data_IF_506518457044
#
_entry.id   IF_506518457044
#
_cell.length_a   1.000
_cell.length_b   1.000
_cell.length_c   1.000
_cell.angle_alpha   90.00
_cell.angle_beta   90.00
_cell.angle_gamma   90.00
#
_symmetry.space_group_name_H-M   'P 1'
#
loop_
_entity.id
_entity.type
_entity.pdbx_description
1 polymer ?
#
# COMPACT_ATOMS: atom_id res chain seq x y z
N UNK A 1 15.37 10.91 6.97
CA UNK A 1 16.72 10.57 7.04
C UNK A 1 16.83 9.17 6.45
N UNK A 2 15.90 8.22 6.84
CA UNK A 2 15.09 6.82 6.81
C UNK A 2 15.25 6.33 5.07
N UNK A 3 15.27 7.42 3.94
CA UNK A 3 15.04 7.36 2.60
C UNK A 3 15.96 7.75 1.66
N UNK A 4 16.91 8.35 2.20
CA UNK A 4 18.02 9.10 1.34
C UNK A 4 18.98 7.98 0.24
N UNK A 5 18.92 6.98 0.95
CA UNK A 5 19.74 5.75 0.23
C UNK A 5 18.82 5.20 -0.88
N UNK A 6 17.52 4.80 -0.45
CA UNK A 6 16.70 4.60 -1.31
C UNK A 6 16.53 5.60 -2.43
N UNK A 7 16.23 6.90 -2.25
CA UNK A 7 16.14 7.82 -3.39
C UNK A 7 17.36 8.30 -3.82
N UNK A 8 18.46 8.00 -3.31
CA UNK A 8 19.60 8.11 -4.36
C UNK A 8 19.87 7.54 -5.04
N UNK A 9 19.71 5.94 -5.04
CA UNK A 9 19.64 4.80 -5.91
C UNK A 9 18.52 5.02 -6.69
N UNK A 10 17.58 5.50 -6.62
CA UNK A 10 16.48 5.33 -7.75
C UNK A 10 17.10 6.65 -8.62
N UNK A 11 17.28 8.37 -8.16
CA UNK A 11 17.99 9.05 -8.79
C UNK A 11 19.50 8.18 -10.14
N UNK A 12 20.14 8.33 -9.32
CA UNK A 12 21.07 7.22 -9.93
C UNK A 12 20.57 6.48 -11.23
N UNK A 13 19.73 5.60 -10.51
CA UNK A 13 19.23 4.40 -11.84
C UNK A 13 18.27 4.76 -12.69
N UNK A 14 17.48 6.42 -12.65
CA UNK A 14 16.85 6.77 -13.30
C UNK A 14 17.80 7.67 -14.52
N UNK A 15 18.60 8.48 -13.75
CA UNK A 15 20.64 8.54 -14.79
C UNK A 15 21.14 8.19 -15.56
N UNK A 16 21.27 6.69 -15.46
CA UNK A 16 22.04 5.33 -15.75
C UNK A 16 21.43 4.83 -16.84
N UNK A 17 19.80 4.42 -16.71
CA UNK A 17 19.34 4.07 -17.41
C UNK A 17 18.85 4.44 -19.01
N UNK A 18 19.18 3.67 -19.71
CA UNK A 18 19.10 4.01 -21.78
C UNK A 18 17.31 4.27 -21.27
N UNK A 19 16.81 3.36 -21.16
CA UNK A 19 15.11 3.37 -21.64
C UNK A 19 13.67 3.02 -20.48
N UNK A 20 13.42 4.02 -20.34
CA UNK A 20 11.94 4.07 -19.15
C UNK A 20 11.40 2.68 -19.35
N UNK A 21 11.02 1.77 -17.86
CA UNK A 21 9.93 1.15 -17.97
C UNK A 21 8.80 1.82 -18.31
N UNK A 22 8.38 0.54 -19.07
CA UNK A 22 6.98 0.41 -19.70
C UNK A 22 5.71 0.38 -18.64
N UNK A 23 4.76 0.54 -18.23
CA UNK A 23 3.73 0.70 -17.31
C UNK A 23 2.26 0.67 -18.27
N UNK A 24 1.38 -0.30 -18.22
CA UNK A 24 0.11 -0.39 -19.20
C UNK A 24 -0.88 0.06 -17.88
N UNK A 25 -1.95 0.48 -18.30
CA UNK A 25 -2.77 0.68 -17.75
C UNK A 25 -4.52 0.27 -18.37
N UNK A 26 -5.30 -0.49 -17.36
CA UNK A 26 -6.38 -1.05 -18.15
C UNK A 26 -7.70 0.21 -17.23
N UNK A 27 -8.09 0.66 -18.01
CA UNK A 27 -8.84 1.65 -16.90
C UNK A 27 -10.40 1.56 -17.75
N UNK A 28 -10.30 0.86 -18.88
CA UNK A 28 -11.57 0.66 -19.97
C UNK A 28 -12.74 0.18 -19.29
N UNK A 29 -12.44 -0.71 -17.95
CA UNK A 29 -13.45 -1.53 -17.40
C UNK A 29 -14.10 -0.91 -16.27
N UNK A 30 -13.80 1.02 -16.38
CA UNK A 30 -14.34 1.64 -15.12
C UNK A 30 -15.35 2.68 -15.80
N UNK A 31 -16.53 2.79 -15.14
CA UNK A 31 -17.22 3.84 -15.87
C UNK A 31 -16.34 5.33 -15.05
N UNK A 32 -15.52 5.40 -14.32
CA UNK A 32 -15.02 6.89 -13.88
C UNK A 32 -14.89 7.41 -15.11
N UNK A 33 -14.60 8.38 -15.17
CA UNK A 33 -14.17 9.45 -16.11
C UNK A 33 -12.40 9.98 -15.81
N UNK A 34 -11.71 9.93 -16.93
CA UNK A 34 -10.66 9.86 -16.97
C UNK A 34 -9.89 10.75 -15.78
N UNK A 35 -10.60 11.79 -15.91
CA UNK A 35 -9.87 12.95 -14.54
C UNK A 35 -9.69 12.22 -12.97
N UNK A 36 -10.42 11.10 -12.72
CA UNK A 36 -10.88 10.27 -11.45
C UNK A 36 -8.91 9.70 -11.72
N UNK A 37 -8.33 9.14 -12.54
CA UNK A 37 -6.91 8.85 -12.47
C UNK A 37 -5.80 9.65 -12.48
N UNK A 38 -6.01 11.20 -12.69
CA UNK A 38 -5.03 12.01 -13.52
C UNK A 38 -3.90 11.96 -12.33
N UNK A 39 -4.09 12.51 -11.26
CA UNK A 39 -2.93 12.28 -10.44
C UNK A 39 -2.10 11.32 -10.68
N UNK A 40 -2.51 10.30 -10.15
CA UNK A 40 -1.86 8.83 -10.49
C UNK A 40 -1.20 8.60 -11.75
N UNK A 41 -1.58 8.91 -12.71
CA UNK A 41 -1.25 8.94 -14.46
C UNK A 41 -0.14 10.28 -14.22
N UNK A 42 0.16 11.22 -13.93
CA UNK A 42 0.70 11.99 -13.93
C UNK A 42 2.04 11.81 -13.29
N UNK A 43 1.96 11.23 -12.05
CA UNK A 43 3.15 10.67 -10.80
C UNK A 43 3.83 9.78 -11.62
N UNK A 44 3.36 8.83 -12.41
CA UNK A 44 3.60 7.72 -13.16
C UNK A 44 4.51 7.94 -14.14
N UNK A 45 3.85 9.06 -14.80
CA UNK A 45 4.60 9.45 -16.38
C UNK A 45 5.94 10.15 -15.57
N UNK A 46 6.51 10.79 -14.07
CA UNK A 46 7.49 10.77 -14.35
C UNK A 46 9.05 10.38 -14.58
N UNK A 47 8.42 8.97 -14.24
CA UNK A 47 9.13 7.77 -13.83
C UNK A 47 9.65 6.36 -14.99
N UNK A 48 7.90 6.55 -15.65
CA UNK A 48 7.55 5.00 -16.46
C UNK A 48 6.66 5.90 -17.99
N UNK A 49 7.06 5.13 -18.85
CA UNK A 49 6.34 5.13 -20.33
C UNK A 49 4.78 4.52 -20.10
N UNK A 50 3.57 5.37 -19.64
CA UNK A 50 2.52 5.04 -19.27
C UNK A 50 1.89 4.62 -20.60
N UNK A 51 1.69 3.76 -21.15
CA UNK A 51 0.51 2.96 -21.62
C UNK A 51 -0.92 3.08 -21.32
N UNK A 52 -2.08 3.64 -21.33
CA UNK A 52 -3.21 3.78 -21.53
C UNK A 52 -4.12 2.93 -22.53
N UNK A 53 -5.47 2.31 -21.43
CA UNK A 53 -6.30 1.20 -22.51
C UNK A 53 -5.29 0.32 -23.21
N UNK A 54 -4.70 -0.63 -22.50
CA UNK A 54 -4.02 -1.56 -23.43
C UNK A 54 -4.56 -2.99 -22.61
N UNK A 55 -6.02 -2.70 -23.39
CA UNK A 55 -6.77 -3.89 -23.17
C UNK A 55 -6.92 -4.77 -24.49
N UNK A 56 -6.58 -4.79 -25.30
CA UNK A 56 -6.39 -5.34 -26.59
C UNK A 56 -5.23 -6.85 -26.72
N UNK A 57 -5.97 -8.22 -27.22
CA UNK A 57 -4.92 -8.99 -27.46
C UNK A 57 -3.37 -8.64 -27.53
N UNK A 58 -2.23 -9.30 -27.19
CA UNK A 58 -1.28 -8.80 -27.74
C UNK A 58 -0.98 -7.33 -26.90
N UNK A 59 -1.50 -6.47 -26.78
CA UNK A 59 -0.86 -5.34 -26.13
C UNK A 59 -0.54 -5.29 -24.60
N UNK A 60 -0.30 -6.44 -24.53
CA UNK A 60 0.45 -6.53 -22.76
C UNK A 60 1.85 -7.27 -23.12
N UNK A 61 2.11 -7.30 -24.09
CA UNK A 61 3.83 -7.54 -24.81
C UNK A 61 4.69 -6.27 -24.59
N UNK A 62 5.86 -6.66 -24.19
CA UNK A 62 6.76 -5.71 -23.80
C UNK A 62 6.53 -4.89 -22.48
N UNK A 63 5.67 -4.70 -22.00
CA UNK A 63 5.22 -3.90 -20.84
C UNK A 63 5.91 -4.15 -19.26
N UNK A 64 6.41 -4.01 -18.36
CA UNK A 64 7.39 -4.41 -17.38
C UNK A 64 6.07 -4.32 -16.24
N UNK A 65 5.09 -3.76 -16.44
CA UNK A 65 4.10 -3.98 -15.57
C UNK A 65 2.51 -3.16 -16.32
N UNK A 66 1.93 -3.89 -15.63
CA UNK A 66 -0.20 -3.92 -16.04
C UNK A 66 -0.72 -3.45 -14.52
N UNK A 67 -1.57 -2.52 -14.56
CA UNK A 67 -2.59 -2.34 -13.73
C UNK A 67 -3.85 -2.22 -14.13
N UNK A 68 -5.21 -2.74 -13.05
CA UNK A 68 -6.21 -2.66 -13.53
C UNK A 68 -6.76 -1.95 -12.36
N UNK A 69 -7.41 -0.85 -12.82
CA UNK A 69 -8.03 0.34 -12.26
C UNK A 69 -9.27 0.25 -11.71
N UNK A 70 -9.88 -0.10 -10.59
CA UNK A 70 -11.33 0.05 -10.63
C UNK A 70 -12.42 -0.19 -11.58
N UNK A 71 -11.96 -1.79 -11.80
CA UNK A 71 -13.27 -2.29 -13.20
C UNK A 71 -14.35 -2.21 -11.89
N UNK A 72 -15.79 -1.97 -13.02
CA UNK A 72 -16.86 -1.89 -12.74
C UNK A 72 -18.01 -2.79 -13.18
N UNK A 73 -17.04 -3.24 -14.29
CA UNK A 73 -17.65 -4.19 -15.49
C UNK A 73 -17.00 -5.33 -15.67
N UNK A 74 -17.55 -6.66 -16.19
CA UNK A 74 -16.87 -7.99 -15.90
C UNK A 74 -15.99 -8.27 -16.94
N UNK A 75 -14.68 -8.75 -17.13
CA UNK A 75 -13.40 -8.77 -18.27
C UNK A 75 -14.29 -10.32 -18.62
N UNK A 76 -14.48 -10.34 -20.41
CA UNK A 76 -14.72 -11.39 -20.96
C UNK A 76 -13.57 -12.37 -21.06
N UNK A 77 -14.00 -13.59 -21.22
CA UNK A 77 -13.49 -14.74 -21.24
C UNK A 77 -12.03 -14.65 -21.78
N UNK A 78 -12.04 -14.01 -23.02
CA UNK A 78 -10.38 -13.64 -23.75
C UNK A 78 -10.03 -12.55 -23.00
N UNK A 79 -10.29 -11.33 -22.17
CA UNK A 79 -8.98 -11.04 -21.61
C UNK A 79 -8.72 -11.57 -20.51
N UNK A 80 -9.65 -12.53 -19.92
CA UNK A 80 -9.21 -12.74 -18.29
C UNK A 80 -7.85 -13.92 -19.13
N UNK A 81 -8.24 -14.70 -20.14
CA UNK A 81 -7.03 -15.32 -20.73
C UNK A 81 -5.61 -14.66 -21.45
N UNK A 82 -5.97 -13.39 -21.32
CA UNK A 82 -4.59 -12.22 -22.16
C UNK A 82 -3.86 -12.17 -20.38
N UNK A 83 -4.66 -11.92 -19.61
CA UNK A 83 -4.23 -11.58 -18.15
C UNK A 83 -3.79 -12.57 -17.45
N UNK A 84 -4.12 -13.98 -17.66
CA UNK A 84 -3.88 -14.94 -17.37
C UNK A 84 -2.04 -15.13 -17.95
N UNK A 85 -2.36 -15.59 -19.25
CA UNK A 85 -1.12 -15.86 -20.13
C UNK A 85 0.07 -14.69 -19.67
N UNK A 86 -0.40 -13.26 -19.51
CA UNK A 86 0.32 -12.14 -19.61
C UNK A 86 1.46 -12.34 -17.90
N UNK A 87 0.42 -12.53 -16.59
CA UNK A 87 1.21 -13.65 -15.40
C UNK A 87 1.94 -14.59 -15.74
N UNK A 88 1.67 -15.20 -16.09
CA UNK A 88 2.38 -17.38 -16.35
C UNK A 88 3.86 -16.83 -17.32
N UNK A 89 3.82 -16.06 -18.01
CA UNK A 89 4.84 -15.73 -18.99
C UNK A 89 6.00 -14.42 -18.05
N UNK A 90 5.49 -14.57 -16.69
CA UNK A 90 6.20 -13.88 -16.31
C UNK A 90 6.42 -12.03 -16.16
N UNK A 91 4.48 -11.78 -16.41
CA UNK A 91 4.00 -10.41 -16.00
C UNK A 91 3.62 -9.80 -14.98
N UNK A 92 3.85 -8.83 -14.70
CA UNK A 92 3.75 -8.39 -13.35
C UNK A 92 2.43 -7.39 -13.05
N UNK A 93 1.51 -7.44 -12.28
CA UNK A 93 0.25 -6.83 -12.58
C UNK A 93 -0.53 -6.72 -11.01
N UNK A 94 -0.78 -5.37 -11.25
CA UNK A 94 -1.73 -4.88 -10.22
C UNK A 94 -2.95 -4.77 -10.24
N UNK A 95 -3.87 -5.18 -9.39
CA UNK A 95 -5.69 -5.33 -9.33
C UNK A 95 -5.62 -4.44 -8.09
N UNK A 96 -6.50 -3.48 -8.84
CA UNK A 96 -7.29 -2.47 -7.71
C UNK A 96 -8.99 -2.71 -7.93
N UNK A 97 -9.48 -3.36 -7.32
CA UNK A 97 -10.69 -4.07 -7.10
C UNK A 97 -11.42 -3.64 -6.28
N UNK A 98 -12.66 -3.83 -6.15
CA UNK A 98 -13.91 -3.87 -5.33
C UNK A 98 -14.51 -5.37 -5.34
N UNK A 99 -14.83 -5.78 -4.32
CA UNK A 99 -15.48 -7.17 -4.04
C UNK A 99 -17.25 -7.12 -4.00
N UNK A 100 -17.76 -5.00 -3.90
CA UNK A 100 -19.08 -4.74 -3.61
C UNK A 100 -18.89 -3.71 -4.63
N UNK A 101 -19.89 -3.72 -4.95
CA UNK A 101 -20.60 -1.89 -6.08
C UNK A 101 -21.31 -1.51 -4.26
N UNK A 102 -20.91 -0.11 -4.59
CA UNK A 102 -21.66 0.47 -3.42
C UNK A 102 -21.71 1.90 -4.19
N UNK A 103 -23.46 2.19 -4.62
CA UNK A 103 -23.57 3.24 -5.28
C UNK A 103 -23.55 4.41 -4.11
N UNK A 104 -23.46 5.32 -5.20
CA UNK A 104 -24.03 7.27 -3.84
C UNK A 104 -25.07 6.54 -2.45
N UNK A 105 -24.53 6.53 -1.78
CA UNK A 105 -25.39 6.48 -0.54
C UNK A 105 -26.07 7.75 -0.33
N UNK A 106 -27.26 7.39 -0.57
CA UNK A 106 -28.48 8.18 -0.25
C UNK A 106 -28.89 8.35 1.59
N UNK A 107 -29.13 9.83 1.63
CA UNK A 107 -29.64 9.47 3.41
C UNK A 107 -30.81 8.48 3.55
N UNK A 108 -31.54 7.70 2.58
CA UNK A 108 -31.90 6.62 3.18
C UNK A 108 -31.16 5.13 3.56
N UNK A 109 -30.18 5.56 2.72
CA UNK A 109 -29.29 4.42 2.21
C UNK A 109 -29.52 3.51 1.05
N UNK A 110 -28.44 2.96 0.78
CA UNK A 110 -28.28 2.47 -0.79
C UNK A 110 -27.78 1.00 -0.22
N UNK A 111 -28.17 0.13 -1.13
CA UNK A 111 -27.82 -1.37 -0.98
C UNK A 111 -26.23 -1.48 -1.48
N UNK A 112 -25.80 -2.14 -1.03
CA UNK A 112 -23.97 -2.64 -1.53
C UNK A 112 -24.45 -3.76 -2.04
N UNK A 113 -24.11 -4.36 -3.47
CA UNK A 113 -24.36 -5.35 -4.04
C UNK A 113 -22.91 -6.23 -4.75
N UNK A 114 -23.01 -7.27 -4.63
CA UNK A 114 -21.97 -8.14 -4.71
C UNK A 114 -21.00 -7.87 -6.36
N UNK A 115 -20.10 -7.46 -6.50
CA UNK A 115 -19.58 -7.01 -7.92
C UNK A 115 -18.83 -7.99 -8.41
N UNK A 116 -19.31 -8.59 -9.55
CA UNK A 116 -18.59 -9.86 -10.11
C UNK A 116 -17.76 -9.48 -11.07
N UNK A 117 -16.59 -9.41 -11.46
CA UNK A 117 -15.88 -9.34 -12.32
C UNK A 117 -15.39 -10.16 -13.39
N UNK A 118 -15.71 -11.54 -13.05
CA UNK A 118 -15.34 -12.69 -14.12
C UNK A 118 -13.76 -12.61 -13.46
N UNK A 119 -13.38 -12.34 -12.69
CA UNK A 119 -11.88 -12.20 -12.75
C UNK A 119 -11.59 -13.20 -11.25
N UNK A 120 -13.20 -13.97 -10.51
CA UNK A 120 -12.92 -14.86 -9.10
C UNK A 120 -12.32 -16.43 -9.57
N UNK A 121 -12.31 -16.79 -10.33
CA UNK A 121 -11.84 -17.94 -10.54
C UNK A 121 -10.46 -17.64 -10.92
N UNK A 122 -9.66 -16.97 -11.74
CA UNK A 122 -8.86 -16.37 -12.09
C UNK A 122 -7.98 -16.23 -10.70
N UNK A 123 -8.11 -15.20 -9.52
CA UNK A 123 -7.86 -14.93 -8.41
C UNK A 123 -7.53 -16.65 -7.57
N UNK A 124 -8.85 -17.14 -7.52
CA UNK A 124 -8.90 -18.39 -6.78
C UNK A 124 -7.47 -19.60 -7.32
N UNK A 125 -7.29 -19.29 -8.45
CA UNK A 125 -6.36 -20.08 -9.19
C UNK A 125 -4.95 -19.95 -8.60
N UNK A 126 -4.59 -18.08 -8.20
CA UNK A 126 -3.59 -17.55 -7.52
C UNK A 126 -3.90 -18.24 -6.18
N UNK A 127 -4.82 -18.65 -5.81
CA UNK A 127 -5.17 -19.06 -4.03
C UNK A 127 -4.98 -17.81 -3.49
N UNK A 128 -5.77 -16.34 -4.14
CA UNK A 128 -6.50 -15.37 -3.30
C UNK A 128 -8.24 -15.66 -3.46
N UNK A 129 -9.23 -15.08 -2.81
CA UNK A 129 -10.46 -14.76 -3.18
C UNK A 129 -10.64 -13.97 -2.28
N UNK A 130 -11.43 -12.78 -3.07
CA UNK A 130 -11.99 -11.44 -2.59
C UNK A 130 -13.47 -11.82 -2.05
N UNK A 131 -13.74 -11.40 -0.98
CA UNK A 131 -15.19 -12.17 -0.15
C UNK A 131 -15.81 -10.71 -0.50
N UNK A 132 -17.25 -11.20 -0.99
CA UNK A 132 -18.85 -9.96 -1.45
C UNK A 132 -19.00 -9.51 0.00
N UNK A 133 -18.03 -8.86 0.60
CA UNK A 133 -18.71 -8.28 2.01
C UNK A 133 -17.57 -6.97 2.40
N UNK A 134 -18.34 -6.06 3.05
CA UNK A 134 -17.57 -5.12 3.91
C UNK A 134 -17.46 -4.72 4.83
N UNK A 135 -16.10 -4.42 4.84
CA UNK A 135 -15.05 -3.84 5.95
C UNK A 135 -15.24 -2.76 6.64
N UNK A 136 -16.01 -2.79 8.11
CA UNK A 136 -16.42 -1.88 8.61
C UNK A 136 -14.91 -2.03 9.72
N UNK A 137 -14.24 -0.92 10.17
CA UNK A 137 -13.30 -1.02 10.92
C UNK A 137 -13.65 0.60 11.41
N UNK A 138 -12.88 0.34 13.34
CA UNK A 138 -12.76 1.56 14.52
C UNK A 138 -12.29 2.67 14.20
N UNK A 139 -10.49 1.86 12.81
CA UNK A 139 -9.80 2.73 12.62
C UNK A 139 -9.96 3.56 11.06
N UNK A 140 -11.14 4.33 11.56
CA UNK A 140 -11.58 4.97 9.81
C UNK A 140 -11.59 6.45 9.58
N UNK A 141 -11.85 7.21 8.72
CA UNK A 141 -11.68 8.19 8.00
C UNK A 141 -13.25 8.75 8.52
N UNK A 142 -13.31 10.20 8.61
CA UNK A 142 -14.47 11.18 8.91
C UNK A 142 -15.28 11.57 8.46
N UNK A 143 -16.67 11.65 7.65
CA UNK A 143 -17.12 12.30 6.99
C UNK A 143 -18.06 13.74 7.55
N UNK A 144 -18.09 14.25 6.75
CA UNK A 144 -18.97 15.39 7.55
C UNK A 144 -20.87 14.99 7.26
N UNK A 145 -20.68 15.19 8.48
CA UNK A 145 -22.41 14.65 8.98
C UNK A 145 -23.30 15.60 9.49
N UNK A 146 -24.47 16.06 9.05
CA UNK A 146 -25.37 16.87 9.91
C UNK A 146 -26.12 16.37 11.19
N UNK A 147 -25.43 16.76 12.40
CA UNK A 147 -25.66 15.64 13.89
C UNK A 147 -27.13 16.90 14.10
N UNK A 148 -27.34 17.62 13.57
CA UNK A 148 -28.76 18.45 14.18
C UNK A 148 -28.56 19.91 14.06
N UNK A 149 -29.55 21.09 14.42
CA UNK A 149 -29.38 22.50 13.82
C UNK A 149 -29.64 23.03 15.41
N UNK A 150 -28.35 23.68 14.94
CA UNK A 150 -28.33 25.42 15.97
C UNK A 150 -29.45 26.65 15.47
N UNK A 151 -30.26 26.43 15.95
CA UNK A 151 -31.27 27.63 15.44
C UNK A 151 -31.64 26.99 13.54
N UNK A 152 -31.36 28.20 12.83
CA UNK A 152 -32.04 27.62 11.50
C UNK A 152 -30.63 27.19 10.75
N UNK A 153 -29.15 26.73 11.59
CA UNK A 153 -28.29 26.35 10.67
C UNK A 153 -27.98 25.02 11.07
N UNK A 154 -27.81 23.92 10.04
CA UNK A 154 -27.39 22.70 10.09
C UNK A 154 -25.82 22.96 10.82
N UNK A 155 -25.84 21.77 11.90
CA UNK A 155 -24.32 21.83 12.19
C UNK A 155 -23.70 19.98 11.75
N UNK A 156 -22.75 20.72 11.27
CA UNK A 156 -22.06 19.84 10.31
C UNK A 156 -20.70 19.50 11.20
N UNK A 157 -20.56 17.98 11.87
CA UNK A 157 -19.42 17.76 12.76
C UNK A 157 -18.75 16.89 11.46
N UNK A 158 -17.01 16.71 11.66
CA UNK A 158 -16.64 15.50 11.44
C UNK A 158 -16.93 14.16 12.02
N UNK A 159 -17.71 13.21 12.00
CA UNK A 159 -18.07 11.62 12.34
C UNK A 159 -17.08 10.73 11.79
N UNK A 160 -16.72 9.73 12.45
CA UNK A 160 -16.13 8.49 11.72
C UNK A 160 -16.72 7.53 11.13
N UNK A 161 -16.69 7.64 9.67
CA UNK A 161 -17.32 6.88 8.82
C UNK A 161 -16.63 5.32 8.63
N UNK A 162 -17.28 4.29 9.05
CA UNK A 162 -16.38 2.95 9.66
C UNK A 162 -16.12 2.03 8.53
N UNK A 163 -16.64 2.49 7.18
CA UNK A 163 -17.15 1.80 5.76
C UNK A 163 -15.65 2.53 4.94
N UNK A 164 -14.93 3.45 5.55
CA UNK A 164 -13.94 3.90 5.17
C UNK A 164 -12.52 3.58 5.87
N UNK A 165 -12.22 2.25 6.02
CA UNK A 165 -10.84 1.97 7.25
C UNK A 165 -9.61 2.70 6.63
N UNK A 166 -9.23 3.55 7.90
CA UNK A 166 -7.80 3.77 7.43
C UNK A 166 -7.03 2.66 7.55
N UNK A 167 -5.88 2.35 6.41
CA UNK A 167 -5.20 0.91 6.88
C UNK A 167 -3.47 1.89 6.95
N UNK A 168 -3.09 1.33 8.33
CA UNK A 168 -2.23 1.71 9.19
C UNK A 168 -1.14 0.70 9.49
N UNK A 169 -2.04 -0.75 9.25
CA UNK A 169 -1.28 -1.73 9.59
C UNK A 169 -1.00 -2.68 8.46
N UNK A 170 0.45 -2.77 8.30
CA UNK A 170 0.97 -3.14 7.08
C UNK A 170 1.89 -4.75 7.58
N UNK A 171 2.35 -5.14 6.92
CA UNK A 171 3.17 -5.95 7.01
C UNK A 171 4.42 -6.03 6.60
N UNK A 172 5.43 -6.57 6.58
CA UNK A 172 6.71 -5.74 6.82
C UNK A 172 7.25 -6.32 5.40
N UNK A 173 7.48 -5.32 4.34
CA UNK A 173 7.24 -5.71 3.53
C UNK A 173 8.16 -4.51 2.62
N UNK A 174 8.92 -4.30 1.40
CA UNK A 174 9.69 -3.42 0.90
C UNK A 174 8.52 -2.22 0.23
N UNK A 175 7.51 -2.68 -0.23
CA UNK A 175 5.93 -1.87 -0.74
C UNK A 175 5.74 -1.09 0.30
N UNK A 176 5.62 -1.73 1.55
CA UNK A 176 4.45 -0.92 2.27
C UNK A 176 5.50 -0.19 3.66
N UNK A 177 7.01 -0.63 3.52
CA UNK A 177 7.67 -0.07 4.95
C UNK A 177 8.01 1.55 4.82
N UNK A 178 7.41 2.00 5.92
CA UNK A 178 7.77 3.48 6.07
C UNK A 178 6.66 4.09 5.30
N UNK A 179 5.30 3.32 5.09
CA UNK A 179 4.14 4.14 4.19
C UNK A 179 3.14 4.77 5.41
N UNK A 180 2.96 5.74 5.01
CA UNK A 180 1.53 6.40 5.78
C UNK A 180 0.52 5.69 5.93
N UNK A 181 -0.75 5.82 6.73
CA UNK A 181 -2.20 5.28 6.60
C UNK A 181 -2.46 5.95 4.99
N UNK A 182 -3.08 4.30 4.29
CA UNK A 182 -3.98 4.83 3.16
C UNK A 182 -5.16 5.10 3.54
N UNK A 183 -6.30 5.73 2.51
CA UNK A 183 -7.43 6.34 2.46
C UNK A 183 -8.40 5.18 1.95
N UNK A 184 -9.20 4.17 2.03
CA UNK A 184 -9.67 3.42 1.98
C UNK A 184 -10.82 3.84 1.61
N UNK A 185 -12.00 3.18 0.72
CA UNK A 185 -13.46 3.34 0.92
C UNK A 185 -13.98 1.83 0.49
N UNK A 186 -14.97 1.39 1.30
CA UNK A 186 -15.87 0.45 0.97
C UNK A 186 -15.17 -0.96 0.76
N UNK A 187 -13.57 -1.10 1.13
CA UNK A 187 -13.24 -2.84 1.30
C UNK A 187 -13.57 -3.99 1.77
N UNK A 188 -13.48 -4.76 0.79
CA UNK A 188 -13.50 -5.97 0.65
C UNK A 188 -12.54 -6.91 1.83
N UNK A 189 -12.89 -7.91 2.42
CA UNK A 189 -12.16 -8.88 2.76
C UNK A 189 -11.03 -9.99 1.67
N UNK A 190 -9.64 -9.91 1.64
CA UNK A 190 -9.53 -11.06 1.04
C UNK A 190 -8.99 -12.37 1.65
N UNK A 191 -9.19 -13.77 1.39
CA UNK A 191 -8.76 -14.50 2.16
C UNK A 191 -7.74 -15.75 1.51
N UNK A 192 -6.73 -15.29 1.94
CA UNK A 192 -5.43 -16.58 1.31
C UNK A 192 -5.92 -18.37 1.71
N UNK A 193 -6.06 -18.54 0.24
CA UNK A 193 -6.06 -20.42 0.16
C UNK A 193 -4.86 -21.09 0.03
N UNK A 194 -4.20 -22.02 1.24
CA UNK A 194 -3.69 -22.97 0.90
C UNK A 194 -3.75 -23.93 0.36
N UNK A 195 -2.94 -23.80 -0.75
CA UNK A 195 -2.79 -24.53 -2.06
C UNK A 195 -1.44 -25.25 -1.96
N UNK A 196 -1.60 -26.53 -2.26
CA UNK A 196 -0.03 -27.54 -2.30
C UNK A 196 0.81 -26.71 -3.76
N UNK A 197 0.91 -25.67 -4.05
CA UNK A 197 1.55 -24.88 -4.74
C UNK A 197 2.81 -24.22 -4.90
N UNK A 198 3.64 -23.64 -5.85
CA UNK A 198 4.85 -23.07 -5.40
C UNK A 198 4.51 -21.52 -5.26
N UNK A 199 3.39 -21.10 -5.06
CA UNK A 199 2.67 -19.29 -4.81
C UNK A 199 3.29 -19.29 -3.33
N UNK A 200 3.86 -18.17 -3.41
CA UNK A 200 4.04 -17.20 -1.88
C UNK A 200 2.66 -15.97 -2.07
N UNK A 201 2.24 -16.50 -1.31
CA UNK A 201 1.39 -15.12 -0.56
C UNK A 201 1.42 -14.68 0.70
N UNK A 202 1.80 -13.15 0.20
CA UNK A 202 2.27 -11.90 1.33
C UNK A 202 1.62 -11.11 1.63
N UNK A 203 0.43 -10.98 2.94
CA UNK A 203 -0.15 -9.94 2.93
C UNK A 203 0.56 -8.79 2.99
N UNK A 204 0.36 -7.62 2.54
CA UNK A 204 0.58 -5.96 2.53
C UNK A 204 -0.05 -5.38 3.15
N UNK A 205 -0.96 -4.64 2.92
CA UNK A 205 -2.49 -4.54 3.81
C UNK A 205 -3.67 -4.69 4.71
N UNK A 206 -3.55 -4.44 6.04
CA UNK A 206 -4.02 -4.97 6.97
C UNK A 206 -4.85 -4.07 7.67
N UNK A 207 -5.71 -4.83 8.12
CA UNK A 207 -6.99 -3.66 9.11
C UNK A 207 -6.65 -3.72 10.14
N UNK A 208 -7.31 -2.88 10.94
CA UNK A 208 -7.18 -2.80 12.34
C UNK A 208 -7.60 -4.24 13.12
N UNK A 209 -7.33 -4.33 14.39
CA UNK A 209 -8.12 -5.79 14.87
C UNK A 209 -9.21 -5.15 15.17
N UNK A 210 -10.03 -4.44 15.23
CA UNK A 210 -11.60 -4.03 15.70
C UNK A 210 -12.14 -4.02 14.38
N UNK A 211 -12.56 -4.46 13.52
CA UNK A 211 -13.57 -5.23 12.38
C UNK A 211 -14.75 -5.56 12.73
N UNK A 212 -15.86 -5.44 11.82
CA UNK A 212 -16.77 -5.93 11.33
C UNK A 212 -17.27 -6.13 10.02
N UNK A 213 -17.28 -7.89 9.75
CA UNK A 213 -17.40 -8.04 8.38
C UNK A 213 -19.52 -7.89 8.09
N UNK A 214 -19.85 -7.37 7.12
CA UNK A 214 -21.74 -7.09 6.58
C UNK A 214 -21.19 -8.33 4.99
N UNK A 215 -21.83 -9.33 5.30
CA UNK A 215 -22.17 -9.35 3.74
C UNK A 215 -22.90 -9.26 2.64
N UNK A 216 -22.42 -8.95 1.31
CA UNK A 216 -23.24 -8.03 0.33
C UNK A 216 -24.67 -9.43 0.27
N UNK A 217 -25.94 -8.79 0.01
CA UNK A 217 -25.54 -7.17 -0.38
C UNK A 217 -26.51 -6.99 1.09
N UNK A 218 -26.07 -5.49 1.12
CA UNK A 218 -26.14 -5.21 2.80
C UNK A 218 -26.79 -3.48 2.86
N UNK A 219 -27.53 -2.87 3.50
CA UNK A 219 -27.84 -1.60 3.65
C UNK A 219 -26.74 -0.74 3.80
N UNK A 220 -26.67 0.45 3.29
CA UNK A 220 -25.30 0.95 3.84
C UNK A 220 -25.82 2.92 3.87
N UNK A 221 -26.04 3.05 4.95
CA UNK A 221 -26.62 4.53 5.66
C UNK A 221 -26.05 5.19 6.63
N UNK A 222 -25.85 6.60 6.15
CA UNK A 222 -25.06 7.85 7.03
C UNK A 222 -25.64 7.45 8.52
N UNK A 223 -27.30 7.22 8.38
CA UNK A 223 -27.41 7.21 9.73
C UNK A 223 -26.92 6.72 10.64
N UNK A 224 -26.05 5.10 10.17
CA UNK A 224 -25.30 4.32 10.99
C UNK A 224 -24.06 5.09 11.81
N UNK A 225 -23.63 6.39 11.04
CA UNK A 225 -22.47 7.32 11.62
C UNK A 225 -22.92 7.83 12.97
N UNK A 226 -24.24 8.18 13.29
CA UNK A 226 -24.92 8.70 14.28
C UNK A 226 -24.44 7.74 15.37
N UNK A 227 -24.59 6.45 15.31
CA UNK A 227 -24.37 5.55 16.17
C UNK A 227 -22.97 5.31 17.00
N UNK A 228 -23.71 4.91 18.00
CA UNK A 228 -22.11 4.99 18.79
C UNK A 228 -21.99 2.93 18.49
N UNK A 229 -20.47 2.87 18.63
CA UNK A 229 -20.60 1.45 18.05
C UNK A 229 -20.25 0.49 19.17
N UNK A 230 -20.93 -0.79 19.01
CA UNK A 230 -20.72 -1.44 20.33
C UNK A 230 -19.59 -2.13 20.22
N UNK A 231 -18.51 -2.14 20.92
CA UNK A 231 -17.12 -2.59 20.66
C UNK A 231 -17.19 -4.30 20.52
N UNK A 232 -18.35 -5.11 21.14
CA UNK A 232 -18.10 -6.42 20.83
C UNK A 232 -18.18 -6.25 19.40
N UNK A 233 -19.03 -5.66 18.53
CA UNK A 233 -19.42 -6.16 17.04
C UNK A 233 -18.04 -6.17 16.71
N UNK A 234 -17.40 -4.99 16.91
CA UNK A 234 -16.20 -5.34 16.26
C UNK A 234 -14.66 -6.22 16.87
N UNK A 235 -15.15 -7.25 16.86
CA UNK A 235 -14.43 -8.58 17.67
C UNK A 235 -14.01 -9.25 16.58
N UNK A 236 -13.84 -8.96 15.28
CA UNK A 236 -14.19 -10.17 13.94
C UNK A 236 -11.92 -9.82 13.53
N UNK A 237 -11.31 -9.54 14.30
CA UNK A 237 -9.92 -9.41 13.95
C UNK A 237 -9.24 -8.92 13.01
N UNK A 238 -8.05 -8.97 12.89
CA UNK A 238 -7.35 -8.41 11.46
C UNK A 238 -8.09 -8.74 10.09
N UNK A 239 -8.14 -7.89 9.26
CA UNK A 239 -8.42 -8.65 7.36
C UNK A 239 -7.52 -8.23 6.83
N UNK A 240 -7.65 -8.59 5.69
CA UNK A 240 -6.10 -8.63 4.31
C UNK A 240 -7.43 -7.88 3.58
N UNK A 241 -6.57 -6.30 3.08
CA UNK A 241 -7.38 -5.91 2.36
C UNK A 241 -6.40 -5.66 0.74
N UNK A 242 -5.07 -6.21 1.03
CA UNK A 242 -3.61 -6.45 0.18
C UNK A 242 -3.26 -7.28 0.00
N UNK A 243 -2.88 -8.33 -1.10
CA UNK A 243 -1.82 -9.73 -1.05
C UNK A 243 -0.90 -9.07 -1.99
N UNK A 244 0.44 -9.36 -2.07
CA UNK A 244 1.65 -10.20 -3.22
C UNK A 244 1.29 -11.46 -3.09
N UNK A 245 1.49 -11.93 -4.44
CA UNK A 245 1.63 -13.23 -4.60
C UNK A 245 2.73 -13.35 -5.34
N UNK A 246 3.66 -14.42 -5.72
CA UNK A 246 4.93 -14.72 -5.95
C UNK A 246 5.51 -15.78 -6.39
N UNK A 247 5.65 -16.07 -7.51
CA UNK A 247 6.80 -17.93 -7.65
C UNK A 247 6.19 -18.14 -9.12
N UNK A 248 5.95 -19.47 -9.43
CA UNK A 248 5.74 -20.55 -10.19
C UNK A 248 4.01 -20.35 -10.38
N UNK A 249 3.46 -19.52 -11.82
CA UNK A 249 2.28 -19.30 -11.85
C UNK A 249 1.83 -20.65 -13.00
N UNK A 250 1.00 -21.44 -12.58
CA UNK A 250 0.07 -22.11 -13.16
C UNK A 250 -1.31 -21.62 -13.83
N UNK A 251 -0.91 -21.59 -15.53
CA UNK A 251 -2.24 -21.21 -16.16
C UNK A 251 -4.19 -21.66 -15.45
N UNK A 252 -4.98 -21.11 -15.54
CA UNK A 252 -6.41 -21.68 -15.20
C UNK A 252 -6.48 -22.04 -16.52
N UNK A 253 -6.37 -22.36 -17.78
CA UNK A 253 -6.62 -22.29 -18.76
C UNK A 253 -6.33 -23.96 -19.15
N UNK A 254 -5.00 -24.55 -17.84
CA UNK A 254 -4.13 -25.47 -18.54
C UNK A 254 -5.17 -26.84 -19.05
N UNK A 255 -6.28 -26.67 -18.56
CA UNK A 255 -6.68 -27.95 -19.26
C UNK A 255 -8.38 -27.74 -19.98
N UNK A 256 -8.27 -26.16 -20.20
CA UNK A 256 -9.15 -26.06 -20.44
C UNK A 256 -9.04 -25.50 -22.20
N UNK A 257 -7.85 -25.63 -22.78
CA UNK A 257 -7.48 -25.28 -24.36
C UNK A 257 -8.00 -26.90 -25.12
N UNK A 258 -9.13 -26.77 -25.67
CA UNK A 258 -8.85 -27.48 -26.67
C UNK A 258 -7.93 -27.73 -27.76
N UNK A 259 -7.43 -28.90 -28.48
CA UNK A 259 -6.56 -29.41 -29.67
C UNK A 259 -7.09 -28.74 -30.61
N UNK A 260 -7.71 -27.88 -31.25
CA UNK A 260 -8.47 -27.60 -32.14
C UNK A 260 -8.43 -25.79 -32.21
N UNK A 261 -7.95 -25.38 -30.69
CA UNK A 261 -7.96 -23.76 -30.64
C UNK A 261 -6.52 -23.58 -30.65
N UNK A 262 -6.82 -22.32 -32.22
CA UNK A 262 -5.48 -21.68 -32.38
C UNK A 262 -4.92 -20.55 -31.34
N UNK A 263 -5.19 -20.98 -30.41
CA UNK A 263 -4.16 -20.20 -29.03
C UNK A 263 -3.52 -21.28 -28.65
N UNK A 264 -3.54 -22.29 -28.73
CA UNK A 264 -2.71 -23.44 -28.33
C UNK A 264 -1.06 -23.56 -28.71
N UNK A 265 -0.96 -22.81 -29.40
CA UNK A 265 0.21 -22.89 -30.54
C UNK A 265 1.34 -21.41 -29.45
N UNK A 266 0.38 -20.44 -28.85
CA UNK A 266 1.30 -20.12 -27.97
C UNK A 266 1.11 -20.02 -27.14
N UNK A 267 0.38 -20.84 -26.41
CA UNK A 267 -0.42 -21.43 -24.59
C UNK A 267 0.91 -21.68 -24.01
N UNK A 268 1.04 -21.11 -22.62
CA UNK A 268 2.05 -21.57 -21.68
C UNK A 268 1.01 -21.73 -20.59
N UNK A 269 1.47 -23.04 -19.87
CA UNK A 269 0.55 -24.00 -19.06
C UNK A 269 1.26 -23.10 -17.34
N UNK A 270 2.58 -23.03 -17.34
CA UNK A 270 3.20 -22.42 -16.31
C UNK A 270 4.18 -21.87 -16.59
N UNK A 271 4.20 -21.04 -15.88
CA UNK A 271 5.93 -20.05 -15.92
C UNK A 271 6.32 -19.13 -14.52
N UNK A 272 8.00 -18.85 -14.57
CA UNK A 272 8.70 -18.08 -13.36
C UNK A 272 8.70 -16.85 -13.06
N UNK A 273 8.63 -16.35 -11.98
CA UNK A 273 8.82 -14.67 -11.94
C UNK A 273 7.46 -13.51 -12.30
N UNK A 274 6.54 -14.53 -12.24
CA UNK A 274 5.00 -13.59 -12.42
C UNK A 274 5.19 -13.08 -10.73
N UNK A 275 4.61 -12.20 -10.85
CA UNK A 275 4.35 -10.99 -9.37
C UNK A 275 2.97 -10.16 -9.42
N UNK A 276 1.99 -10.86 -8.45
CA UNK A 276 0.35 -10.50 -9.00
C UNK A 276 0.18 -9.77 -7.26
N UNK A 277 0.20 -8.52 -7.44
CA UNK A 277 -0.33 -7.42 -6.62
C UNK A 277 -2.01 -7.36 -6.19
N UNK A 278 -2.77 -8.54 -5.49
CA UNK A 278 -4.63 -7.79 -5.47
C UNK A 278 -4.96 -6.82 -3.91
N UNK A 279 -5.60 -5.69 -4.73
CA UNK A 279 -6.23 -5.01 -3.64
C UNK A 279 -7.23 -4.59 -3.59
N UNK A 280 -8.09 -5.02 -2.07
CA UNK A 280 -9.60 -5.05 -2.48
C UNK A 280 -10.38 -3.95 -2.21
N UNK A 281 -10.01 -2.63 -2.86
CA UNK A 281 -10.16 -1.28 -3.10
C UNK A 281 -9.65 -1.01 -4.28
N UNK A 282 -10.45 -0.45 -5.53
CA UNK A 282 -10.30 0.09 -6.38
C UNK A 282 -10.22 1.60 -6.25
N UNK A 283 -10.80 2.22 -4.95
CA UNK A 283 -10.38 3.73 -4.54
C UNK A 283 -8.83 4.15 -4.37
N UNK A 284 -7.72 3.11 -3.76
CA UNK A 284 -6.87 3.42 -3.45
C UNK A 284 -6.25 3.79 -4.34
N UNK A 285 -6.63 4.03 -5.50
CA UNK A 285 -5.83 4.93 -7.47
C UNK A 285 -6.90 5.86 -7.94
N UNK A 286 -7.84 6.40 -7.21
CA UNK A 286 -8.89 7.26 -7.55
C UNK A 286 -8.58 8.65 -6.48
N UNK A 287 -8.21 9.37 -7.74
CA UNK A 287 -8.37 10.55 -6.61
C UNK A 287 -9.69 11.15 -7.32
N UNK A 288 -10.26 12.54 -5.93
CA UNK A 288 -11.25 13.40 -6.27
C UNK A 288 -11.09 13.91 -7.00
N UNK A 289 -11.90 15.38 -7.42
CA UNK A 289 -11.84 16.56 -8.57
C UNK A 289 -12.56 17.48 -7.87
N UNK A 290 -12.05 18.87 -7.87
CA UNK A 290 -12.46 19.91 -7.68
C UNK A 290 -13.19 20.27 -8.86
N UNK A 291 -15.03 20.44 -8.57
CA UNK A 291 -15.31 20.87 -9.26
C UNK A 291 -15.68 22.18 -10.22
N UNK A 292 -15.17 23.07 -9.21
CA UNK A 292 -15.55 24.38 -9.18
C UNK A 292 -14.39 24.57 -10.44
N UNK A 293 -12.89 24.11 -10.05
CA UNK A 293 -11.70 24.25 -10.85
C UNK A 293 -11.18 23.06 -11.76
N UNK A 294 -12.21 22.34 -11.95
CA UNK A 294 -11.85 21.06 -12.89
C UNK A 294 -10.80 20.20 -12.59
N UNK A 295 -9.66 20.92 -11.21
CA UNK A 295 -8.56 20.28 -11.51
C UNK A 295 -8.49 18.76 -10.07
N UNK A 296 -7.49 17.64 -10.38
CA UNK A 296 -7.79 16.62 -10.02
C UNK A 296 -6.96 17.05 -8.26
N UNK A 297 -7.81 16.66 -7.09
CA UNK A 297 -6.86 16.74 -6.38
C UNK A 297 -5.69 15.43 -5.95
N UNK A 298 -4.83 15.84 -4.96
CA UNK A 298 -3.72 14.75 -5.27
C UNK A 298 -4.53 13.47 -4.21
N UNK A 299 -3.60 12.35 -4.78
CA UNK A 299 -4.42 10.81 -4.56
C UNK A 299 -4.09 10.77 -3.08
N UNK A 300 -5.34 10.06 -2.81
CA UNK A 300 -4.98 9.95 -1.35
C UNK A 300 -5.18 11.02 -0.47
N UNK A 301 -5.75 12.17 -1.29
CA UNK A 301 -6.27 13.26 -0.29
C UNK A 301 -7.69 13.44 0.15
N UNK A 302 -8.01 13.70 1.78
CA UNK A 302 -9.06 14.20 2.03
C UNK A 302 -9.78 15.04 2.50
N UNK A 303 -11.11 15.81 2.03
CA UNK A 303 -11.14 16.83 1.68
C UNK A 303 -11.82 17.35 2.85
N UNK A 304 -12.09 16.45 4.04
CA UNK A 304 -13.08 16.78 4.73
C UNK A 304 -11.73 17.52 6.28
N UNK A 305 -10.69 16.55 6.23
CA UNK A 305 -9.51 16.70 7.46
C UNK A 305 -8.28 17.26 6.35
N UNK A 306 -8.13 17.33 5.04
CA UNK A 306 -7.57 18.23 4.64
C UNK A 306 -6.33 17.75 4.39
N UNK A 307 -6.13 16.49 4.96
CA UNK A 307 -4.87 15.68 4.87
C UNK A 307 -4.72 14.90 3.95
N UNK A 308 -3.43 14.54 3.03
CA UNK A 308 -2.83 13.89 2.20
C UNK A 308 -2.62 12.14 2.89
N UNK A 309 -3.13 11.37 2.56
CA UNK A 309 -2.82 9.95 2.92
C UNK A 309 -1.84 9.38 1.61
N UNK A 310 -1.12 7.85 2.22
CA UNK A 310 -0.10 7.34 1.60
C UNK A 310 -0.55 7.16 0.38
N UNK A 311 -1.57 6.82 -0.30
CA UNK A 311 -2.02 6.14 -1.30
C UNK A 311 -1.14 6.13 -2.15
N UNK A 312 -0.66 7.47 -3.09
CA UNK A 312 0.49 7.71 -3.89
C UNK A 312 1.30 7.35 -3.69
N UNK A 313 2.34 6.91 -2.70
CA UNK A 313 3.64 6.42 -2.07
C UNK A 313 3.40 4.96 -2.34
N UNK A 314 2.53 4.29 -2.03
CA UNK A 314 1.58 3.04 -1.96
C UNK A 314 1.94 2.19 -3.55
N UNK A 315 1.39 3.10 -4.37
CA UNK A 315 1.24 2.87 -5.30
C UNK A 315 2.56 2.74 -6.59
N UNK A 316 3.37 4.23 -5.69
CA UNK A 316 4.75 4.44 -6.99
C UNK A 316 5.49 2.99 -6.49
N UNK A 317 5.81 2.64 -4.65
CA UNK A 317 6.29 1.64 -4.53
C UNK A 317 6.05 0.29 -5.00
N UNK A 318 4.49 0.36 -4.60
CA UNK A 318 4.37 -1.14 -5.34
C UNK A 318 4.72 -1.08 -6.76
N UNK A 319 4.53 -0.42 -7.83
CA UNK A 319 5.08 -0.55 -9.41
C UNK A 319 6.52 -0.40 -9.42
N UNK A 320 6.94 0.13 -8.34
CA UNK A 320 8.59 0.13 -8.13
C UNK A 320 9.20 -1.34 -7.87
N UNK A 321 8.68 -2.33 -7.13
CA UNK A 321 8.74 -3.31 -6.69
C UNK A 321 8.72 -4.32 -7.74
N UNK A 322 7.14 -3.91 -8.27
CA UNK A 322 7.36 -5.34 -9.54
C UNK A 322 8.03 -5.03 -10.71
N UNK A 323 8.65 -3.71 -10.86
CA UNK A 323 9.72 -3.59 -12.39
C UNK A 323 11.09 -3.25 -11.98
N UNK A 324 11.27 -3.37 -10.29
CA UNK A 324 12.80 -3.97 -10.08
C UNK A 324 13.16 -4.74 -10.33
N UNK A 325 14.09 -5.11 -11.12
CA UNK A 325 15.06 -6.40 -11.69
C UNK A 325 16.47 -6.25 -10.57
N UNK A 326 16.89 -5.41 -10.31
CA UNK A 326 17.99 -4.84 -9.52
C UNK A 326 17.80 -5.03 -7.97
N UNK A 327 16.57 -4.90 -7.64
CA UNK A 327 16.62 -5.74 -6.18
C UNK A 327 16.73 -3.86 -5.37
N UNK A 328 16.58 -2.50 -6.11
CA UNK A 328 17.59 -1.57 -5.36
C UNK A 328 15.76 -0.87 -4.52
N UNK A 329 14.69 -1.20 -4.53
CA UNK A 329 13.87 -1.38 -3.72
C UNK A 329 14.03 -2.26 -2.44
N UNK A 330 14.88 -3.61 -2.16
CA UNK A 330 14.93 -3.83 -1.12
C UNK A 330 15.85 -3.05 -0.14
N UNK A 331 16.47 -2.17 -0.75
CA UNK A 331 17.38 -1.28 -0.19
C UNK A 331 16.51 -0.24 1.24
N UNK A 332 15.15 -0.21 0.49
CA UNK A 332 13.96 0.48 1.62
C UNK A 332 13.71 -0.76 2.76
N UNK A 333 13.79 -1.70 3.29
CA UNK A 333 14.37 -2.26 4.23
C UNK A 333 15.17 -2.35 5.33
N UNK A 334 15.84 -1.66 5.44
CA UNK A 334 17.03 -1.68 6.10
C UNK A 334 16.76 -0.12 6.89
N UNK A 335 16.10 -0.50 8.12
CA UNK A 335 15.56 0.15 8.94
C UNK A 335 16.90 0.70 9.33
N UNK A 336 16.99 2.07 9.54
CA UNK A 336 17.85 2.56 10.75
C UNK A 336 17.12 2.63 12.30
N UNK A 337 17.16 1.82 13.17
CA UNK A 337 16.91 1.76 14.51
C UNK A 337 17.18 2.82 14.98
N UNK A 338 16.81 4.14 14.81
CA UNK A 338 17.33 5.27 16.03
C UNK A 338 17.09 5.00 17.65
N UNK A 339 18.15 4.11 17.93
CA UNK A 339 17.66 3.88 19.62
C UNK A 339 17.29 5.25 19.94
N UNK A 340 16.08 5.52 20.33
CA UNK A 340 16.13 6.68 21.30
C UNK A 340 15.84 6.87 22.51
N UNK A 341 16.79 7.52 23.10
CA UNK A 341 17.18 7.47 24.43
C UNK A 341 16.32 7.34 25.73
N UNK A 342 16.99 5.94 26.62
CA UNK A 342 15.19 5.49 27.41
C UNK A 342 15.17 6.79 28.37
N UNK A 343 14.46 7.86 28.10
CA UNK A 343 14.17 9.20 29.24
C UNK A 343 13.72 8.65 30.56
N UNK A 344 13.32 7.44 30.88
CA UNK A 344 13.41 6.68 32.11
C UNK A 344 14.82 6.42 32.99
N UNK A 345 15.65 5.86 32.14
CA UNK A 345 17.10 5.43 32.57
C UNK A 345 18.14 7.06 32.66
N UNK A 346 17.83 7.49 31.64
CA UNK A 346 18.60 9.37 31.86
C UNK A 346 18.02 9.65 33.12
N UNK A 347 16.18 9.51 33.57
CA UNK A 347 15.90 10.08 34.39
C UNK A 347 16.90 9.87 35.73
N UNK A 348 16.31 8.34 36.02
CA UNK A 348 16.91 7.70 37.31
C UNK A 348 19.12 7.74 37.24
N UNK A 349 19.58 7.85 36.21
CA UNK A 349 20.94 7.84 36.58
C UNK A 349 21.58 9.35 35.95
N UNK A 350 20.72 10.37 35.94
CA UNK A 350 21.37 11.47 35.23
C UNK A 350 22.25 12.09 36.25
N UNK A 351 22.07 12.19 37.76
CA UNK A 351 23.47 12.17 38.51
C UNK A 351 24.80 11.67 38.54
N UNK A 352 24.59 10.38 38.02
CA UNK A 352 25.67 9.33 37.80
C UNK A 352 26.49 10.00 36.31
N UNK A 353 25.98 10.26 35.14
CA UNK A 353 26.17 11.11 34.20
C UNK A 353 26.72 12.27 34.17
N UNK A 354 26.13 13.33 34.89
CA UNK A 354 26.76 14.79 35.23
C UNK A 354 27.78 14.58 36.13
N UNK A 355 27.87 13.89 37.00
CA UNK A 355 29.44 13.65 37.81
C UNK A 355 30.19 13.08 37.01
N UNK A 356 30.08 12.26 36.97
CA UNK A 356 30.89 11.87 35.51
C UNK A 356 31.76 12.60 34.60
N UNK A 357 30.63 13.35 34.07
CA UNK A 357 31.31 14.31 32.81
C UNK A 357 32.07 15.57 33.37
N UNK A 358 31.77 16.28 34.35
CA UNK A 358 32.20 17.02 35.20
C UNK A 358 33.34 16.78 35.53
N UNK A 359 33.20 15.77 36.26
CA UNK A 359 34.74 15.07 37.44
C UNK A 359 35.55 14.43 36.92
N UNK A 360 35.52 13.64 35.61
CA UNK A 360 36.32 13.22 35.45
C UNK A 360 37.28 13.39 34.23
N UNK A 361 36.97 14.62 33.43
CA UNK A 361 37.76 15.27 32.64
C UNK A 361 39.25 16.28 33.24
N UNK A 362 38.32 17.00 34.77
CA UNK A 362 38.94 17.94 35.38
C UNK A 362 40.36 16.83 36.20
N UNK A 363 40.24 15.61 36.28
CA UNK A 363 41.14 14.60 37.23
C UNK A 363 41.74 14.22 35.94
N UNK A 364 41.38 13.70 34.92
CA UNK A 364 42.17 13.17 33.98
C UNK A 364 43.49 14.26 33.91
N UNK A 365 43.18 16.03 33.78
CA UNK A 365 44.01 16.98 33.44
C UNK A 365 44.90 17.31 34.87
N UNK A 366 44.35 16.77 35.87
CA UNK A 366 45.56 17.07 37.35
C UNK A 366 46.71 15.89 37.06
N UNK A 367 45.83 14.84 36.78
CA UNK A 367 46.91 13.45 36.32
C UNK A 367 47.81 13.63 35.66
N UNK A 368 47.24 14.52 34.74
CA UNK A 368 48.64 14.02 33.49
C UNK A 368 49.50 15.31 33.56
N UNK A 369 48.97 16.49 34.34
CA UNK A 369 49.75 17.73 34.74
C UNK A 369 50.41 17.25 35.99
N UNK A 370 50.40 16.33 37.28
CA UNK A 370 51.14 15.73 38.08
C UNK A 370 51.82 14.65 37.93
N UNK A 371 51.90 14.24 36.51
CA UNK A 371 52.22 12.93 36.00
C UNK A 371 53.60 13.93 35.31
N UNK A 372 53.44 14.78 34.34
CA UNK A 372 54.34 15.26 33.62
C UNK A 372 55.34 16.49 34.44
N UNK A 373 54.93 16.64 35.90
CA UNK A 373 55.68 17.79 36.64
C UNK A 373 56.36 16.24 37.56
N UNK A 374 55.93 15.06 38.03
CA UNK A 374 56.72 14.17 38.56
C UNK A 374 58.29 13.52 37.68
N UNK A 375 57.46 13.47 36.49
CA UNK A 375 58.87 13.07 35.25
C UNK A 375 59.71 14.01 35.33
N UNK A 376 59.50 15.28 35.28
CA UNK A 376 59.78 16.60 35.35
C UNK A 376 61.14 16.79 36.25
N UNK A 377 60.61 16.48 37.59
CA UNK A 377 61.40 16.56 38.84
C UNK A 377 62.77 15.47 39.02
N UNK A 378 62.15 14.26 38.43
CA UNK A 378 62.86 12.76 37.89
C UNK A 378 64.18 13.30 37.41
N UNK A 379 63.82 14.07 35.88
CA UNK A 379 64.78 14.57 34.81
C UNK A 379 65.99 15.57 36.00
N UNK A 380 65.34 16.32 36.61
CA UNK A 380 66.45 17.48 37.31
C UNK A 380 66.92 16.95 38.30
N UNK A 381 67.12 15.89 38.95
CA UNK A 381 67.33 15.67 40.23
C UNK A 381 68.28 14.54 39.92
N UNK A 382 68.51 13.58 38.29
CA UNK A 382 69.36 13.06 37.60
C UNK A 382 70.36 13.69 37.15
N UNK A 383 70.35 15.45 37.65
CA UNK A 383 71.46 16.10 36.76
C UNK A 383 72.30 16.89 37.65
N UNK A 384 72.48 16.71 38.80
CA UNK A 384 73.13 17.21 39.43
C UNK A 384 74.50 16.58 40.13
N UNK A 385 75.69 16.41 39.64
CA UNK A 385 76.99 15.90 39.61
C UNK A 385 77.06 15.50 41.30
#
# INVERSE_FOLDING_TARGET
YENVEFQLATAIREIVRPERKKVGLVVSHSSLPPGRFADIIANLQLYYDVYLDVNKPGSYQGLDALMVMKPDSAFSEDEKYNLDQYVVNGGKIMFFVDGVQVDSVALQGSYAQPLDLNLGDLFFKWGVRINHDLVKDMNAAAIPLNVGNMGDKPQIQPVPWRFFPLISNFFPHAVTRNSEALYTRYISSIDTINAPDQLRRTPLLLTSPYTRLLNAPVLVSYNEARQQPLPQEYSQGVKIAGVLIEGNFQSLYTNRILPSDPRRETFTTSGENGKVIICSDGDLVVNDIDFERGVPYPLGYDRLSREIFGNKDFVLYAVDYLTDAEGVILSRNRSVTMRLLDKIKIGQERSWWVAGNVVIPPLLICLICGLISFLSKRKFQLKTP
#
